data_IF_502225710943
#
_entry.id   IF_502225710943
#
_cell.length_a   1.000
_cell.length_b   1.000
_cell.length_c   1.000
_cell.angle_alpha   90.00
_cell.angle_beta   90.00
_cell.angle_gamma   90.00
#
_symmetry.space_group_name_H-M   'P 1'
#
loop_
_entity.id
_entity.type
_entity.pdbx_description
1 polymer ?
#
# COMPACT_ATOMS: atom_id res chain seq x y z
N UNK A 1 -11.28 -38.60 30.09
CA UNK A 1 -10.49 -38.84 29.33
C UNK A 1 -10.17 -37.60 28.07
N UNK A 2 -9.56 -35.83 27.94
CA UNK A 2 -9.67 -35.53 26.90
C UNK A 2 -8.43 -35.09 26.88
N UNK A 3 -8.94 -35.73 24.72
CA UNK A 3 -7.68 -35.45 24.06
C UNK A 3 -7.45 -33.82 23.74
N UNK A 4 -5.97 -33.53 23.90
CA UNK A 4 -5.43 -32.26 23.63
C UNK A 4 -4.65 -32.70 22.28
N UNK A 5 -5.74 -31.60 21.21
CA UNK A 5 -4.67 -31.64 19.62
C UNK A 5 -3.97 -30.47 20.20
N UNK A 6 -2.25 -30.85 20.03
CA UNK A 6 -1.49 -30.07 20.17
C UNK A 6 -0.93 -29.71 18.45
N UNK A 7 -1.08 -28.15 17.94
CA UNK A 7 -1.36 -27.82 16.80
C UNK A 7 0.29 -27.80 16.19
N UNK A 8 0.57 -28.08 15.10
CA UNK A 8 2.08 -27.94 14.43
C UNK A 8 2.20 -26.92 14.41
N UNK A 9 3.58 -26.30 14.83
CA UNK A 9 4.23 -25.27 14.62
C UNK A 9 4.59 -24.72 12.86
N UNK A 10 3.98 -24.08 12.22
CA UNK A 10 4.04 -23.72 11.24
C UNK A 10 5.45 -22.98 10.96
N UNK A 11 6.41 -23.86 10.59
CA UNK A 11 7.78 -23.12 10.12
C UNK A 11 7.63 -22.26 8.98
N UNK A 12 7.97 -20.99 9.26
CA UNK A 12 7.90 -19.70 8.81
C UNK A 12 9.30 -19.67 8.02
N UNK A 13 9.74 -18.90 7.11
CA UNK A 13 10.90 -18.85 6.25
C UNK A 13 12.27 -19.27 6.99
N UNK A 14 13.19 -19.62 7.42
CA UNK A 14 14.46 -20.09 7.64
C UNK A 14 15.24 -18.83 7.49
N UNK A 15 15.38 -17.91 8.29
CA UNK A 15 16.30 -16.42 7.56
C UNK A 15 17.84 -16.82 7.63
N UNK A 16 18.40 -16.94 6.73
CA UNK A 16 19.79 -17.66 6.43
C UNK A 16 20.76 -16.04 7.28
N UNK A 17 21.67 -16.65 8.24
CA UNK A 17 22.59 -15.95 8.25
C UNK A 17 23.31 -15.09 7.73
N UNK A 18 23.19 -13.77 7.44
CA UNK A 18 23.77 -13.03 6.94
C UNK A 18 25.37 -13.24 7.30
N UNK A 19 26.67 -13.14 6.71
CA UNK A 19 27.78 -13.50 7.23
C UNK A 19 28.39 -11.83 6.71
N UNK A 20 28.57 -11.06 8.55
CA UNK A 20 28.77 -9.62 8.31
C UNK A 20 30.56 -9.02 7.39
N UNK A 21 31.59 -10.34 7.31
CA UNK A 21 32.81 -10.19 6.76
C UNK A 21 32.54 -10.24 5.29
N UNK A 22 31.28 -10.13 4.29
CA UNK A 22 30.67 -9.95 3.23
C UNK A 22 30.26 -8.78 2.88
N UNK A 23 29.54 -8.19 3.47
CA UNK A 23 28.77 -6.95 3.31
C UNK A 23 29.78 -5.81 3.42
N UNK A 24 30.30 -5.10 2.12
CA UNK A 24 30.68 -3.81 2.43
C UNK A 24 30.59 -2.78 3.12
N UNK A 25 31.39 -2.29 3.43
CA UNK A 25 31.20 -1.36 5.26
C UNK A 25 30.71 -1.70 6.31
N UNK A 26 30.62 -3.20 6.40
CA UNK A 26 30.12 -4.06 7.92
C UNK A 26 31.15 -3.62 8.56
N UNK A 27 31.51 -3.11 9.76
CA UNK A 27 31.66 -2.88 10.85
C UNK A 27 33.00 -1.59 10.99
N UNK A 28 32.47 -0.81 10.01
CA UNK A 28 33.39 0.26 9.65
C UNK A 28 33.73 1.24 11.02
N UNK A 29 31.88 1.07 11.39
CA UNK A 29 31.72 1.58 13.12
C UNK A 29 32.32 1.09 14.10
N UNK A 30 33.20 0.05 14.40
CA UNK A 30 33.80 -0.88 14.90
C UNK A 30 35.06 -0.36 15.41
N UNK A 31 35.81 0.17 14.94
CA UNK A 31 37.02 1.17 15.28
C UNK A 31 36.50 2.21 16.21
N UNK A 32 36.77 2.30 17.27
CA UNK A 32 36.83 3.63 17.83
C UNK A 32 37.52 4.84 17.73
N UNK A 33 38.66 4.51 16.88
CA UNK A 33 39.34 5.54 16.14
C UNK A 33 38.06 6.28 14.80
N UNK A 34 37.51 5.79 14.17
CA UNK A 34 36.45 6.08 13.10
C UNK A 34 35.41 7.15 13.75
N UNK A 35 35.64 6.89 15.40
CA UNK A 35 34.61 8.46 15.55
C UNK A 35 35.52 9.60 15.92
N UNK A 36 34.49 10.60 15.16
CA UNK A 36 35.33 12.28 14.99
C UNK A 36 35.41 12.68 16.21
N UNK A 37 34.85 12.18 17.75
CA UNK A 37 34.59 12.55 18.81
C UNK A 37 35.78 11.64 19.86
N UNK A 38 36.54 10.78 19.16
CA UNK A 38 37.29 9.88 19.94
C UNK A 38 38.90 10.51 19.91
N UNK A 39 39.78 11.38 21.10
CA UNK A 39 39.65 10.37 22.27
C UNK A 39 39.01 11.15 23.61
N UNK A 40 38.10 12.53 23.22
CA UNK A 40 37.94 13.31 23.88
C UNK A 40 36.76 13.02 25.11
N UNK A 41 36.02 12.54 24.04
CA UNK A 41 34.77 11.75 24.72
C UNK A 41 34.78 10.91 25.75
N UNK A 42 34.19 11.42 26.39
CA UNK A 42 34.22 9.87 28.13
C UNK A 42 33.26 9.01 26.98
N UNK A 43 33.50 8.07 27.03
CA UNK A 43 32.72 6.90 26.38
C UNK A 43 32.41 6.14 28.43
N UNK A 44 31.06 5.99 28.32
CA UNK A 44 30.46 5.29 29.46
C UNK A 44 30.47 4.22 28.96
N UNK A 45 30.73 2.77 29.27
CA UNK A 45 30.12 1.91 28.76
C UNK A 45 28.89 1.51 28.78
N UNK A 46 28.63 1.63 27.17
CA UNK A 46 26.85 1.52 27.15
C UNK A 46 25.94 1.00 27.42
N UNK A 47 26.80 -0.49 27.89
CA UNK A 47 25.74 -1.40 28.73
C UNK A 47 24.82 -0.38 30.23
N UNK A 48 25.52 0.09 30.64
CA UNK A 48 24.92 0.77 31.87
C UNK A 48 23.56 1.81 31.67
N UNK A 49 22.41 1.57 31.42
CA UNK A 49 21.62 2.18 31.61
C UNK A 49 19.78 1.87 30.28
N UNK A 50 20.59 1.04 29.28
CA UNK A 50 19.22 0.58 28.69
C UNK A 50 18.51 -0.54 29.03
N UNK A 51 18.35 -1.01 30.50
CA UNK A 51 17.15 -1.77 31.00
C UNK A 51 16.14 -0.97 30.93
N UNK A 52 15.39 -0.65 30.06
CA UNK A 52 13.74 0.13 30.35
C UNK A 52 13.10 -0.86 30.25
N UNK A 53 11.94 -1.23 30.82
CA UNK A 53 10.87 -2.30 30.04
C UNK A 53 10.08 -0.96 28.89
N UNK A 54 9.99 -1.62 27.82
CA UNK A 54 8.72 -0.30 26.56
C UNK A 54 7.28 -0.34 26.91
N UNK A 55 7.32 0.66 27.57
CA UNK A 55 5.60 0.96 28.17
C UNK A 55 4.30 0.19 27.13
N UNK A 56 3.56 0.34 27.80
CA UNK A 56 2.55 -0.45 27.14
C UNK A 56 2.04 0.48 26.14
N UNK A 57 1.63 -0.94 25.48
CA UNK A 57 1.25 0.38 23.37
C UNK A 57 -0.32 0.46 23.73
N UNK A 58 -0.95 1.90 23.09
CA UNK A 58 -1.85 2.50 22.78
C UNK A 58 -2.55 1.13 22.22
N UNK A 59 -3.66 1.05 21.91
CA UNK A 59 -4.83 0.27 21.49
C UNK A 59 -5.71 1.45 20.88
N UNK A 60 -5.14 1.54 19.50
CA UNK A 60 -5.82 2.68 18.28
C UNK A 60 -7.45 1.73 18.17
N UNK A 61 -8.17 2.53 18.63
CA UNK A 61 -9.68 2.36 18.22
C UNK A 61 -9.89 2.55 16.31
N UNK A 62 -9.61 3.40 16.03
CA UNK A 62 -9.02 3.88 13.88
C UNK A 62 -7.83 3.87 13.61
N UNK A 63 -8.02 3.16 12.31
CA UNK A 63 -7.27 3.08 11.71
C UNK A 63 -6.14 3.41 11.68
N UNK A 64 -4.56 3.32 11.28
CA UNK A 64 -3.42 4.00 11.88
C UNK A 64 -2.79 3.31 10.38
N UNK A 65 -2.44 4.55 10.00
CA UNK A 65 -1.41 4.53 8.68
C UNK A 65 0.38 4.42 9.23
N UNK A 66 1.02 3.33 8.56
CA UNK A 66 2.31 3.20 9.08
C UNK A 66 3.07 3.08 7.97
N UNK A 67 3.90 3.64 8.01
CA UNK A 67 5.38 3.18 7.32
C UNK A 67 5.73 1.60 6.89
N UNK A 68 6.32 1.51 5.58
CA UNK A 68 6.17 0.02 5.31
C UNK A 68 8.01 -0.39 5.58
N UNK A 69 8.70 0.63 6.50
CA UNK A 69 10.05 0.77 6.89
C UNK A 69 10.08 0.29 8.69
N UNK A 70 9.14 1.04 9.10
CA UNK A 70 8.49 0.21 10.43
C UNK A 70 7.84 -0.95 11.25
N UNK A 71 8.25 -2.05 11.64
CA UNK A 71 7.10 -3.51 11.59
C UNK A 71 6.66 -2.95 12.94
N UNK A 72 7.32 -2.01 13.84
CA UNK A 72 6.44 -2.10 15.30
C UNK A 72 5.70 -0.02 15.16
N UNK A 73 4.61 -0.56 15.65
CA UNK A 73 4.04 1.24 15.92
C UNK A 73 4.94 1.55 17.14
N UNK A 74 4.95 2.91 17.66
CA UNK A 74 4.83 3.38 18.52
C UNK A 74 3.82 3.44 20.24
N UNK A 75 4.28 3.52 21.46
CA UNK A 75 3.73 3.24 22.22
C UNK A 75 2.48 4.43 22.45
N UNK A 76 2.42 5.14 21.51
CA UNK A 76 1.83 5.96 21.56
C UNK A 76 1.41 7.43 20.13
N UNK A 77 0.14 6.87 19.73
CA UNK A 77 -0.28 7.04 18.21
C UNK A 77 -1.17 8.23 18.18
N UNK A 78 -1.31 9.31 17.35
CA UNK A 78 -2.30 10.01 17.12
C UNK A 78 -3.72 9.93 16.01
N UNK A 79 -4.49 10.11 17.56
CA UNK A 79 -6.10 9.18 16.88
C UNK A 79 -7.02 10.25 16.58
N UNK A 80 -6.58 11.84 16.54
CA UNK A 80 -7.93 12.52 16.29
C UNK A 80 -8.41 13.01 14.86
N UNK A 81 -7.81 12.30 13.93
CA UNK A 81 -8.16 12.37 12.50
C UNK A 81 -7.57 11.31 11.66
N UNK A 82 -8.50 10.47 11.79
CA UNK A 82 -8.47 8.91 11.04
C UNK A 82 -8.39 9.66 9.51
N UNK A 83 -8.00 8.49 8.78
CA UNK A 83 -8.31 8.92 6.99
C UNK A 83 -9.45 8.68 6.46
N UNK A 84 -10.59 9.96 6.55
CA UNK A 84 -11.25 9.11 5.78
C UNK A 84 -11.49 9.78 4.22
N UNK A 85 -12.60 9.39 3.67
CA UNK A 85 -13.01 9.87 1.91
C UNK A 85 -12.04 9.59 1.56
N UNK A 86 -12.03 10.32 0.31
CA UNK A 86 -10.74 10.63 -1.01
C UNK A 86 -9.61 10.57 -0.60
N UNK A 87 -9.59 12.00 0.73
CA UNK A 87 -8.30 12.00 1.08
C UNK A 87 -8.23 10.76 1.77
N UNK A 88 -8.19 10.02 2.67
CA UNK A 88 -8.09 9.38 3.39
C UNK A 88 -7.52 7.72 2.34
N UNK A 89 -8.04 7.68 1.09
CA UNK A 89 -7.50 6.59 -0.22
C UNK A 89 -6.51 7.40 -0.27
N UNK A 90 -5.83 8.72 -0.32
CA UNK A 90 -4.85 8.67 -0.64
C UNK A 90 -3.64 8.86 -0.35
N UNK A 91 -3.95 9.20 1.42
CA UNK A 91 -3.28 9.04 2.02
C UNK A 91 -2.94 7.58 2.44
N UNK A 92 -3.96 5.92 2.11
CA UNK A 92 -3.48 4.78 1.76
C UNK A 92 -3.01 4.72 1.36
N UNK A 93 -2.76 5.17 -0.23
CA UNK A 93 -1.60 4.99 -1.10
C UNK A 93 -0.70 5.60 -0.97
N UNK A 94 -0.04 7.10 -0.51
CA UNK A 94 0.97 7.40 0.43
C UNK A 94 1.92 6.41 0.70
N UNK A 95 1.35 5.84 2.40
CA UNK A 95 1.69 4.50 2.80
C UNK A 95 2.41 3.66 2.59
N UNK A 96 1.58 3.09 1.43
CA UNK A 96 2.14 1.69 0.84
C UNK A 96 3.41 2.48 -0.25
N UNK A 97 4.18 3.34 0.41
CA UNK A 97 5.44 3.50 -0.33
C UNK A 97 6.43 4.12 0.49
N UNK A 98 8.07 4.14 0.09
CA UNK A 98 8.59 4.20 0.79
C UNK A 98 8.86 5.83 1.41
N UNK A 99 9.47 6.20 2.77
CA UNK A 99 9.43 7.27 2.89
C UNK A 99 10.50 8.58 2.20
N UNK A 100 11.24 7.99 1.48
CA UNK A 100 12.33 8.04 0.38
C UNK A 100 12.00 8.21 -0.65
N UNK A 101 10.61 8.11 -1.43
CA UNK A 101 10.61 7.71 -2.79
C UNK A 101 9.77 9.57 -2.37
N UNK A 102 9.77 10.64 -2.97
CA UNK A 102 9.25 11.82 -3.37
C UNK A 102 7.73 11.72 -3.47
N UNK A 103 7.24 10.68 -4.20
CA UNK A 103 5.51 10.50 -4.71
C UNK A 103 4.91 10.12 -3.16
N UNK A 104 5.35 9.73 -2.37
CA UNK A 104 4.55 9.39 -1.04
C UNK A 104 4.77 11.13 -0.32
N UNK A 105 5.40 12.07 -0.34
CA UNK A 105 5.51 13.47 0.11
C UNK A 105 4.14 14.13 -0.82
N UNK A 106 4.26 13.89 -1.73
CA UNK A 106 3.28 14.95 -3.03
C UNK A 106 2.13 14.43 -2.77
N UNK A 107 1.81 13.00 -2.53
CA UNK A 107 0.53 12.33 -2.12
C UNK A 107 0.06 12.85 -0.86
N UNK A 108 0.94 12.89 -0.05
CA UNK A 108 -0.05 13.68 1.25
C UNK A 108 -0.31 15.11 1.14
N UNK A 109 0.92 15.62 0.72
CA UNK A 109 0.43 17.29 0.30
C UNK A 109 -0.65 17.09 -0.54
N UNK A 110 -1.67 16.60 -1.38
CA UNK A 110 -2.77 16.56 -2.37
C UNK A 110 -3.81 15.86 -0.93
N UNK A 111 -3.51 15.11 -0.83
CA UNK A 111 -4.35 14.42 0.34
C UNK A 111 -4.79 15.73 1.57
N UNK A 112 -4.02 16.45 1.76
CA UNK A 112 -4.32 17.37 2.87
C UNK A 112 -4.99 18.62 2.01
N UNK A 113 -4.73 18.94 0.68
CA UNK A 113 -5.71 19.73 -0.12
C UNK A 113 -7.21 19.15 -0.19
N UNK A 114 -6.99 18.12 -0.45
CA UNK A 114 -8.28 17.56 -1.15
C UNK A 114 -9.16 17.31 0.42
N UNK A 115 -8.60 16.72 1.63
CA UNK A 115 -9.18 16.80 2.82
C UNK A 115 -10.20 18.31 2.71
N UNK A 116 -9.44 19.32 3.12
CA UNK A 116 -10.06 20.92 3.02
C UNK A 116 -11.18 21.14 2.10
N UNK A 117 -11.24 20.46 1.27
CA UNK A 117 -12.50 20.62 0.02
C UNK A 117 -13.30 19.97 0.30
N UNK A 118 -13.20 18.75 0.29
CA UNK A 118 -13.97 17.85 0.92
C UNK A 118 -14.91 17.95 2.38
N UNK A 119 -14.32 18.85 3.60
CA UNK A 119 -14.65 19.40 4.58
C UNK A 119 -15.49 20.62 4.42
N UNK A 120 -15.32 21.35 3.12
CA UNK A 120 -15.81 22.73 2.72
C UNK A 120 -17.23 22.48 2.18
N UNK A 121 -16.91 21.26 1.28
CA UNK A 121 -18.11 20.75 0.62
C UNK A 121 -18.86 19.79 1.34
N UNK A 122 -19.08 19.02 2.60
CA UNK A 122 -19.81 18.66 3.74
C UNK A 122 -20.12 19.50 4.65
N UNK A 123 -19.90 20.59 4.83
CA UNK A 123 -20.17 21.90 5.58
C UNK A 123 -21.52 22.37 4.83
N UNK A 124 -21.34 22.63 3.61
CA UNK A 124 -22.19 23.12 2.82
C UNK A 124 -23.32 22.64 2.31
N UNK A 125 -22.84 20.79 2.02
CA UNK A 125 -23.98 19.89 2.27
C UNK A 125 -24.98 19.70 3.61
N UNK A 126 -24.80 20.28 4.36
CA UNK A 126 -25.22 19.91 5.76
C UNK A 126 -25.99 21.65 6.33
N UNK A 127 -25.70 22.63 5.37
CA UNK A 127 -26.45 23.30 5.36
C UNK A 127 -25.71 24.74 6.24
N UNK A 128 -24.54 23.99 6.62
CA UNK A 128 -23.78 25.01 7.39
C UNK A 128 -22.86 26.19 6.43
N UNK A 129 -23.76 27.00 6.41
CA UNK A 129 -22.70 28.29 5.57
C UNK A 129 -21.79 28.85 6.35
N UNK A 130 -20.53 28.60 6.92
CA UNK A 130 -19.61 29.41 7.04
C UNK A 130 -19.67 30.75 7.03
N UNK A 131 -19.57 31.73 8.17
CA UNK A 131 -19.32 33.10 8.17
C UNK A 131 -17.85 33.54 7.85
N UNK A 132 -17.62 32.66 7.53
CA UNK A 132 -15.82 32.70 6.95
C UNK A 132 -15.74 33.47 5.55
N UNK A 133 -16.66 33.55 4.42
CA UNK A 133 -16.33 34.25 3.53
C UNK A 133 -16.32 36.00 4.11
N UNK A 134 -16.87 36.42 4.89
CA UNK A 134 -17.01 37.19 5.48
C UNK A 134 -15.90 37.66 6.55
N UNK A 135 -15.38 36.62 7.66
CA UNK A 135 -13.98 36.85 7.66
C UNK A 135 -12.66 36.62 7.44
N UNK A 136 -12.56 35.80 6.48
CA UNK A 136 -11.57 36.06 5.33
C UNK A 136 -11.38 37.12 4.73
N UNK A 137 -12.31 38.30 4.71
CA UNK A 137 -12.12 39.28 3.63
C UNK A 137 -12.31 39.52 2.42
N UNK A 138 -13.42 38.45 1.95
CA UNK A 138 -13.88 38.51 0.73
C UNK A 138 -14.18 39.86 0.33
N UNK A 139 -15.16 40.26 1.34
CA UNK A 139 -15.55 41.71 1.15
C UNK A 139 -14.38 42.95 1.13
N UNK A 140 -13.55 42.83 1.53
CA UNK A 140 -12.80 43.84 1.57
C UNK A 140 -11.42 43.24 0.18
N UNK A 141 -11.41 41.72 0.24
CA UNK A 141 -10.86 41.70 -1.72
C UNK A 141 -11.64 42.35 -2.63
N UNK A 142 -13.20 42.52 -2.31
CA UNK A 142 -14.29 43.09 -3.32
C UNK A 142 -13.96 44.38 -3.33
N UNK A 143 -13.50 44.75 -1.98
CA UNK A 143 -13.20 46.51 -1.94
C UNK A 143 -11.95 47.15 -2.84
N UNK A 144 -10.55 45.92 -2.50
CA UNK A 144 -9.05 46.66 -3.02
C UNK A 144 -8.83 45.76 -3.97
N UNK A 145 -9.47 44.79 -4.17
CA UNK A 145 -8.64 43.78 -5.37
C UNK A 145 -9.18 42.80 -6.15
N UNK A 146 -10.11 43.63 -6.73
CA UNK A 146 -11.45 42.89 -8.06
C UNK A 146 -10.94 42.10 -8.80
N UNK A 147 -9.45 42.68 -9.32
CA UNK A 147 -8.64 41.86 -10.53
C UNK A 147 -8.27 40.73 -9.83
N UNK A 148 -7.66 40.56 -8.83
CA UNK A 148 -7.11 39.68 -7.93
C UNK A 148 -8.11 38.55 -7.65
N UNK A 149 -9.21 38.73 -7.21
CA UNK A 149 -10.51 37.77 -6.90
C UNK A 149 -11.09 37.15 -7.83
N UNK A 150 -11.39 38.00 -9.27
CA UNK A 150 -11.85 37.48 -10.43
C UNK A 150 -10.34 36.25 -11.20
N UNK A 151 -9.17 37.15 -11.34
CA UNK A 151 -8.42 35.67 -11.70
C UNK A 151 -8.35 34.57 -10.68
N UNK A 152 -8.27 34.75 -9.13
CA UNK A 152 -8.43 33.53 -8.31
C UNK A 152 -9.95 32.59 -9.07
N UNK A 153 -10.85 33.44 -8.66
CA UNK A 153 -12.48 32.63 -9.31
C UNK A 153 -12.25 32.33 -10.94
N UNK A 154 -11.30 32.47 -11.63
CA UNK A 154 -11.08 32.01 -13.23
C UNK A 154 -10.03 30.85 -13.13
N UNK A 155 -9.54 30.63 -12.26
CA UNK A 155 -8.30 29.88 -11.78
C UNK A 155 -9.53 28.13 -11.54
N UNK A 156 -9.81 28.75 -10.22
CA UNK A 156 -11.16 27.75 -9.64
C UNK A 156 -11.91 27.28 -10.90
N UNK A 157 -12.44 27.91 -11.57
CA UNK A 157 -13.70 27.45 -12.96
C UNK A 157 -13.32 27.04 -13.61
N UNK A 158 -11.75 27.12 -14.03
CA UNK A 158 -10.87 26.53 -15.37
C UNK A 158 -10.49 25.27 -14.70
N UNK A 159 -9.90 24.98 -13.32
CA UNK A 159 -9.23 23.99 -12.85
C UNK A 159 -10.54 22.90 -12.57
N UNK A 160 -11.60 23.50 -11.74
CA UNK A 160 -12.68 22.48 -11.95
C UNK A 160 -13.49 22.08 -13.01
N UNK A 161 -13.63 23.33 -14.31
CA UNK A 161 -14.09 22.36 -15.94
C UNK A 161 -13.18 21.53 -16.18
N UNK A 162 -12.02 21.78 -16.10
CA UNK A 162 -10.67 21.07 -16.72
C UNK A 162 -10.72 19.24 -15.84
N UNK A 163 -10.74 19.48 -15.27
CA UNK A 163 -11.37 17.94 -14.15
C UNK A 163 -12.54 17.75 -14.67
N UNK A 164 -14.03 18.30 -14.94
CA UNK A 164 -15.17 17.64 -14.96
C UNK A 164 -14.50 16.78 -16.31
N UNK A 165 -14.27 17.83 -17.27
CA UNK A 165 -13.99 17.33 -18.76
C UNK A 165 -13.39 16.18 -18.89
N UNK A 166 -12.05 15.94 -18.25
CA UNK A 166 -11.22 14.47 -18.22
C UNK A 166 -12.63 13.69 -17.82
N UNK A 167 -12.71 13.85 -16.61
CA UNK A 167 -14.07 12.60 -15.86
C UNK A 167 -14.94 12.33 -16.95
N UNK A 168 -15.70 13.21 -18.11
CA UNK A 168 -16.38 13.16 -19.08
C UNK A 168 -15.72 12.82 -20.04
N UNK A 169 -14.52 12.53 -20.60
CA UNK A 169 -14.24 12.12 -21.39
C UNK A 169 -13.74 10.83 -21.10
N UNK A 170 -13.02 9.94 -19.75
CA UNK A 170 -12.74 8.44 -19.43
C UNK A 170 -14.54 7.57 -19.54
N UNK A 171 -15.49 8.41 -19.24
CA UNK A 171 -16.94 8.16 -19.86
C UNK A 171 -16.98 7.87 -20.75
N UNK A 172 -16.27 8.26 -21.98
CA UNK A 172 -16.71 8.09 -23.10
C UNK A 172 -16.67 6.84 -23.75
N UNK A 173 -15.12 6.93 -23.24
CA UNK A 173 -14.19 5.47 -23.48
C UNK A 173 -14.97 4.33 -23.39
N UNK A 174 -15.67 4.17 -22.24
CA UNK A 174 -16.16 3.29 -21.83
C UNK A 174 -17.57 2.45 -22.49
N UNK A 175 -17.80 3.86 -23.54
CA UNK A 175 -19.41 3.93 -24.42
C UNK A 175 -18.80 2.96 -25.84
N UNK A 176 -18.76 1.41 -25.58
CA UNK A 176 -18.37 0.82 -26.72
C UNK A 176 -19.30 1.13 -28.02
N UNK A 177 -17.60 1.26 -29.01
CA UNK A 177 -18.42 1.49 -30.29
C UNK A 177 -19.31 0.62 -30.98
N UNK A 178 -20.58 1.33 -31.36
CA UNK A 178 -21.70 0.17 -31.91
C UNK A 178 -21.09 0.33 -33.60
N UNK A 179 -20.25 -0.58 -33.94
CA UNK A 179 -20.02 -1.28 -34.90
C UNK A 179 -21.32 -1.75 -35.62
N UNK A 180 -22.08 -0.94 -36.57
CA UNK A 180 -23.41 -1.93 -37.38
C UNK A 180 -23.39 -3.04 -37.56
N UNK A 181 -23.66 -4.08 -36.61
CA UNK A 181 -23.63 -5.55 -37.68
C UNK A 181 -24.28 -5.94 -36.16
N UNK A 182 -25.72 -6.42 -35.83
CA UNK A 182 -26.55 -6.24 -34.63
C UNK A 182 -25.73 -7.26 -33.60
N UNK A 183 -24.59 -7.43 -33.36
CA UNK A 183 -24.36 -8.04 -32.70
C UNK A 183 -23.43 -7.73 -30.84
N UNK A 184 -24.20 -7.56 -29.74
CA UNK A 184 -23.56 -7.15 -28.42
C UNK A 184 -22.69 -7.71 -28.14
N UNK A 185 -21.22 -7.78 -27.75
CA UNK A 185 -20.44 -8.42 -27.70
C UNK A 185 -20.24 -7.93 -25.71
N UNK A 186 -20.93 -8.83 -25.30
CA UNK A 186 -21.04 -8.24 -23.39
C UNK A 186 -19.65 -8.74 -22.86
N UNK A 187 -19.04 -7.67 -22.30
CA UNK A 187 -17.84 -7.72 -21.72
C UNK A 187 -18.09 -8.33 -20.10
N UNK A 188 -17.98 -10.33 -20.42
CA UNK A 188 -18.17 -11.12 -19.15
C UNK A 188 -18.12 -12.48 -19.66
N UNK A 189 -17.35 -12.79 -20.57
CA UNK A 189 -16.62 -14.23 -20.78
C UNK A 189 -15.42 -15.10 -21.07
N UNK A 190 -14.45 -13.98 -20.66
CA UNK A 190 -13.02 -14.23 -20.63
C UNK A 190 -12.76 -15.36 -19.82
N UNK A 191 -13.37 -15.53 -18.50
CA UNK A 191 -12.07 -16.85 -17.68
C UNK A 191 -13.11 -17.87 -17.62
N UNK A 192 -13.54 -18.81 -18.50
CA UNK A 192 -14.32 -20.11 -18.79
C UNK A 192 -13.86 -20.65 -19.66
N UNK A 193 -13.16 -20.36 -20.81
CA UNK A 193 -12.39 -20.71 -22.32
C UNK A 193 -11.08 -21.55 -22.10
N UNK A 194 -10.47 -21.30 -20.58
CA UNK A 194 -9.14 -22.25 -20.60
C UNK A 194 -9.48 -23.31 -19.58
N UNK A 195 -10.36 -23.70 -19.17
CA UNK A 195 -10.55 -24.95 -18.75
C UNK A 195 -10.80 -26.71 -19.54
N UNK A 196 -11.39 -25.72 -20.51
CA UNK A 196 -11.99 -27.36 -21.58
C UNK A 196 -11.16 -27.84 -22.55
N UNK A 197 -9.84 -27.12 -22.45
CA UNK A 197 -8.67 -27.71 -23.48
C UNK A 197 -7.79 -28.56 -22.34
N UNK A 198 -7.39 -29.01 -21.28
CA UNK A 198 -7.06 -29.22 -20.20
C UNK A 198 -7.51 -31.38 -19.81
N UNK A 199 -8.77 -31.26 -19.98
CA UNK A 199 -9.53 -32.42 -19.25
C UNK A 199 -9.38 -33.28 -20.77
N UNK A 200 -9.18 -32.82 -22.24
CA UNK A 200 -9.62 -33.87 -23.28
C UNK A 200 -8.33 -34.25 -23.72
N UNK A 201 -7.35 -34.94 -23.29
CA UNK A 201 -6.35 -35.92 -23.40
C UNK A 201 -5.94 -37.13 -22.63
N UNK A 202 -6.98 -37.31 -22.22
CA UNK A 202 -6.84 -38.76 -21.04
C UNK A 202 -7.94 -39.82 -21.70
N UNK A 203 -7.90 -40.32 -22.61
CA UNK A 203 -8.93 -42.10 -23.01
C UNK A 203 -8.80 -41.84 -24.46
N UNK A 204 -7.81 -42.86 -24.77
CA UNK A 204 -7.57 -43.51 -26.18
C UNK A 204 -7.47 -44.99 -26.08
N UNK A 205 -8.02 -46.10 -26.49
CA UNK A 205 -8.42 -47.36 -26.06
C UNK A 205 -7.44 -48.24 -25.82
N UNK A 206 -7.98 -49.28 -24.84
CA UNK A 206 -7.30 -49.92 -24.95
C UNK A 206 -7.60 -51.74 -26.37
N UNK A 207 -6.42 -52.01 -26.34
CA UNK A 207 -6.11 -53.07 -27.48
C UNK A 207 -5.43 -53.96 -26.82
N UNK A 208 -6.18 -55.93 -26.70
CA UNK A 208 -4.92 -56.42 -26.51
C UNK A 208 -4.34 -57.51 -27.59
N UNK A 209 -3.01 -57.52 -27.33
CA UNK A 209 -2.41 -58.96 -27.27
C UNK A 209 -1.00 -59.15 -26.62
N UNK A 210 -0.59 -60.35 -26.47
CA UNK A 210 0.66 -61.17 -27.06
C UNK A 210 2.04 -60.81 -25.87
N UNK A 211 2.13 -62.15 -25.13
CA UNK A 211 3.64 -62.34 -24.36
C UNK A 211 4.73 -62.42 -25.36
N UNK A 212 6.23 -62.48 -25.36
CA UNK A 212 6.31 -63.94 -24.38
C UNK A 212 6.92 -63.52 -23.07
N UNK A 213 6.82 -64.68 -21.67
CA UNK A 213 7.74 -64.81 -21.01
C UNK A 213 9.53 -64.90 -21.42
N UNK A 214 10.09 -64.43 -20.75
CA UNK A 214 11.76 -65.21 -20.66
C UNK A 214 11.79 -65.03 -19.11
N UNK A 215 11.99 -66.01 -18.58
CA UNK A 215 12.32 -67.00 -16.83
C UNK A 215 13.88 -66.84 -16.32
N UNK A 216 13.91 -66.47 -15.15
CA UNK A 216 14.96 -66.80 -14.33
C UNK A 216 16.55 -66.29 -14.40
N UNK A 217 16.80 -65.92 -13.67
CA UNK A 217 17.65 -66.25 -12.55
C UNK A 217 18.24 -65.04 -11.52
N UNK A 218 17.93 -64.93 -10.15
CA UNK A 218 19.13 -65.68 -9.38
C UNK A 218 20.48 -64.97 -8.89
N UNK A 219 19.99 -64.59 -7.48
CA UNK A 219 21.34 -64.02 -6.59
C UNK A 219 21.99 -62.92 -6.14
N UNK A 220 22.08 -62.46 -5.29
CA UNK A 220 22.55 -62.93 -4.19
C UNK A 220 22.85 -61.86 -3.17
N UNK A 221 22.15 -61.53 -1.91
CA UNK A 221 23.19 -61.05 -0.76
C UNK A 221 24.13 -60.16 -1.17
N UNK A 222 23.93 -58.55 -0.21
CA UNK A 222 24.66 -58.06 0.31
C UNK A 222 26.26 -57.57 0.40
N UNK A 223 26.79 -56.65 1.08
CA UNK A 223 26.49 -56.19 2.59
C UNK A 223 25.82 -54.40 2.18
#
# INVERSE_FOLDING_TARGET
MSDTATIPATTGPTRVPVDPATVPGWGVDADPGNNPTYPMRHIEDQTRGFTWDRPTQQQPEVEILRSIEYNALPAVVGTSTPPSGVSGMIRRFAFKRSESDWWHWLLLMGADRINVVEGVVADLAQGHVPNIPAEMGIRAEWRHNRSGLFAKAGIVAAVSLGALLLVRRGRRHDAAPTIGNGETIRPGARETRLSDHLHASALGPVATAGGPTIDLDSDGSRP
#
